data_IF_701711115180
#
_entry.id   IF_701711115180
#
_cell.length_a   1.000
_cell.length_b   1.000
_cell.length_c   1.000
_cell.angle_alpha   90.00
_cell.angle_beta   90.00
_cell.angle_gamma   90.00
#
_symmetry.space_group_name_H-M   'P 1'
#
loop_
_entity.id
_entity.type
_entity.pdbx_description
1 polymer ?
#
# COMPACT_ATOMS: atom_id res chain seq x y z
N UNK A 1 11.13 23.73 -22.31
CA UNK A 1 11.52 22.76 -20.74
C UNK A 1 11.94 22.25 -20.49
N UNK A 2 13.70 21.80 -20.05
CA UNK A 2 14.48 21.29 -19.94
C UNK A 2 13.52 20.16 -19.08
N UNK A 3 12.95 18.58 -19.14
CA UNK A 3 13.32 18.08 -18.12
C UNK A 3 14.48 17.68 -17.28
N UNK A 4 14.29 17.83 -16.18
CA UNK A 4 15.28 17.82 -15.28
C UNK A 4 15.37 16.66 -15.22
N UNK A 5 16.68 15.31 -15.89
CA UNK A 5 16.55 13.90 -15.48
C UNK A 5 16.88 13.83 -13.99
N UNK A 6 16.14 13.35 -12.93
CA UNK A 6 16.32 13.16 -11.74
C UNK A 6 17.59 11.78 -11.94
N UNK A 7 18.52 12.02 -11.53
CA UNK A 7 19.20 10.89 -11.56
C UNK A 7 19.04 10.27 -10.61
N UNK A 8 18.66 8.79 -11.04
CA UNK A 8 18.26 7.88 -10.27
C UNK A 8 19.55 6.98 -9.66
N UNK A 9 19.41 7.41 -7.78
CA UNK A 9 19.84 7.10 -7.27
C UNK A 9 19.55 5.50 -6.86
N UNK A 10 20.23 4.60 -6.31
CA UNK A 10 19.84 3.77 -5.53
C UNK A 10 20.29 4.18 -4.11
N UNK A 11 19.72 3.84 -2.92
CA UNK A 11 19.15 4.18 -1.60
C UNK A 11 18.67 3.04 -0.78
N UNK A 12 19.33 2.40 0.09
CA UNK A 12 18.77 1.39 1.17
C UNK A 12 17.39 2.21 1.48
N UNK A 13 16.58 0.79 1.85
CA UNK A 13 14.74 1.03 1.62
C UNK A 13 14.71 1.64 2.76
N UNK A 14 15.63 1.51 4.08
CA UNK A 14 15.37 1.81 5.42
C UNK A 14 15.87 3.03 5.36
N UNK A 15 17.00 3.70 4.71
CA UNK A 15 17.30 5.15 4.44
C UNK A 15 16.12 6.04 3.92
N UNK A 16 15.78 5.95 2.84
CA UNK A 16 14.80 5.92 2.23
C UNK A 16 13.26 6.59 3.19
N UNK A 17 13.20 5.53 3.71
CA UNK A 17 11.33 5.48 4.39
C UNK A 17 12.31 5.97 5.54
N UNK A 18 13.03 6.25 6.25
CA UNK A 18 12.99 7.26 7.11
C UNK A 18 13.22 8.79 6.97
N UNK A 19 13.48 9.16 6.00
CA UNK A 19 13.55 10.02 5.25
C UNK A 19 11.96 10.67 4.90
N UNK A 20 11.11 9.42 4.65
CA UNK A 20 9.51 9.44 4.48
C UNK A 20 9.06 9.96 6.02
N UNK A 21 9.55 8.95 6.62
CA UNK A 21 8.94 9.23 8.02
C UNK A 21 9.00 10.62 8.68
N UNK A 22 10.32 11.21 8.57
CA UNK A 22 10.58 12.21 9.05
C UNK A 22 9.80 13.76 8.66
N UNK A 23 9.35 13.56 7.27
CA UNK A 23 9.06 14.39 6.29
C UNK A 23 6.26 14.05 7.03
N UNK A 24 6.88 13.25 7.04
CA UNK A 24 5.03 12.94 7.48
C UNK A 24 5.18 13.08 8.91
N UNK A 25 5.83 13.10 10.00
CA UNK A 25 5.87 14.04 11.10
C UNK A 25 6.00 15.11 11.28
N UNK A 26 6.73 15.90 10.09
CA UNK A 26 6.53 17.64 10.30
C UNK A 26 5.48 18.03 9.32
N UNK A 27 4.25 16.95 9.11
CA UNK A 27 3.05 16.89 8.74
C UNK A 27 2.78 17.14 7.11
N UNK A 28 4.22 16.92 6.48
CA UNK A 28 3.98 17.11 5.17
C UNK A 28 3.24 15.61 4.22
N UNK A 29 2.80 15.74 3.24
CA UNK A 29 2.49 14.90 2.05
C UNK A 29 3.93 14.63 1.63
N UNK A 30 3.55 13.01 1.09
CA UNK A 30 4.85 12.70 0.40
C UNK A 30 4.36 11.48 -0.08
N UNK A 31 4.84 11.89 -1.74
CA UNK A 31 4.84 11.05 -3.06
C UNK A 31 6.45 10.55 -3.06
N UNK A 32 5.27 8.71 -3.06
CA UNK A 32 6.94 7.64 -3.03
C UNK A 32 6.12 6.83 -4.60
N UNK A 33 6.88 5.98 -4.99
CA UNK A 33 7.12 4.75 -6.65
C UNK A 33 5.99 3.75 -5.13
N UNK A 34 5.25 3.03 -6.09
CA UNK A 34 4.83 1.44 -5.53
C UNK A 34 5.91 0.88 -6.25
N UNK A 35 6.35 -0.68 -5.16
CA UNK A 35 7.47 -1.46 -5.87
C UNK A 35 6.78 -2.71 -5.87
N UNK A 36 7.04 -3.31 -6.75
CA UNK A 36 6.39 -4.48 -6.42
C UNK A 36 4.97 -4.84 -6.86
N UNK A 37 4.12 -6.02 -6.44
CA UNK A 37 3.39 -6.38 -7.42
C UNK A 37 2.01 -6.91 -6.32
N UNK A 38 2.47 -6.73 -5.05
CA UNK A 38 1.71 -7.07 -4.00
C UNK A 38 0.54 -6.45 -4.18
N UNK A 39 0.02 -5.01 -4.61
CA UNK A 39 -1.05 -4.16 -4.86
C UNK A 39 -1.54 -4.34 -6.00
N UNK A 40 -1.16 -4.98 -6.47
CA UNK A 40 -1.93 -5.33 -7.82
C UNK A 40 -3.31 -6.26 -8.13
N UNK A 41 -4.33 -5.71 -8.94
CA UNK A 41 -4.40 -5.21 -10.58
C UNK A 41 -4.56 -3.47 -9.62
N UNK A 42 -4.71 -3.26 -8.78
CA UNK A 42 -4.84 -1.33 -8.31
C UNK A 42 -4.03 -0.99 -8.78
N UNK A 43 -3.04 -1.22 -7.87
CA UNK A 43 -1.61 -0.42 -7.83
C UNK A 43 -0.31 -1.44 -8.59
N UNK A 44 0.24 -0.53 -9.73
CA UNK A 44 1.51 -1.44 -10.67
C UNK A 44 2.48 -0.83 -10.06
N UNK A 45 3.46 -1.83 -10.36
CA UNK A 45 4.65 -1.46 -9.96
C UNK A 45 5.15 -0.23 -10.23
N UNK A 46 5.78 1.11 -10.01
CA UNK A 46 5.74 2.29 -10.58
C UNK A 46 5.03 3.10 -10.40
N UNK A 47 3.48 3.10 -10.33
CA UNK A 47 2.90 3.96 -9.46
C UNK A 47 3.08 4.48 -8.87
N UNK A 48 2.72 5.85 -8.56
CA UNK A 48 2.75 6.76 -7.58
C UNK A 48 1.32 7.32 -6.77
N UNK A 49 2.16 7.42 -5.48
CA UNK A 49 1.29 7.13 -4.19
C UNK A 49 1.83 8.33 -3.39
N UNK A 50 0.27 9.15 -3.08
CA UNK A 50 0.59 10.25 -2.13
C UNK A 50 0.23 9.55 -0.91
N UNK A 51 1.24 9.60 0.48
CA UNK A 51 0.97 9.43 1.80
C UNK A 51 0.63 10.64 2.76
N UNK A 52 -0.47 10.51 3.05
CA UNK A 52 -0.29 11.58 4.70
C UNK A 52 -0.32 10.93 5.82
N UNK A 53 0.35 11.55 7.12
CA UNK A 53 0.28 11.25 8.15
C UNK A 53 -0.91 10.39 8.98
N UNK A 54 -0.43 8.52 9.16
CA UNK A 54 -2.14 8.35 9.91
C UNK A 54 -1.90 8.97 11.39
N UNK A 55 -3.90 9.02 10.98
CA UNK A 55 -4.39 9.78 12.04
C UNK A 55 -5.38 8.44 12.56
N UNK A 56 -5.91 8.36 13.59
CA UNK A 56 -6.69 7.60 14.03
C UNK A 56 -7.82 7.08 14.11
N UNK A 57 -8.81 8.94 12.94
CA UNK A 57 -9.57 8.72 11.51
C UNK A 57 -9.55 8.25 10.88
N UNK A 58 -8.33 7.52 10.23
CA UNK A 58 -7.71 6.81 9.14
C UNK A 58 -7.99 5.07 9.21
N UNK A 59 -8.31 4.77 10.39
CA UNK A 59 -8.36 3.66 10.91
C UNK A 59 -9.99 2.72 10.46
N UNK A 60 -9.62 2.52 9.03
CA UNK A 60 -10.93 2.73 8.17
C UNK A 60 -10.60 1.36 7.11
N UNK A 61 -11.28 0.61 7.25
CA UNK A 61 -11.71 -0.91 6.56
C UNK A 61 -11.37 -0.61 4.82
N UNK A 62 -10.42 -1.20 4.04
CA UNK A 62 -10.52 -0.53 2.95
C UNK A 62 -9.42 0.12 2.51
N UNK A 63 -8.96 1.00 3.37
CA UNK A 63 -7.64 2.21 3.25
C UNK A 63 -6.51 1.55 2.66
N UNK A 64 -5.58 1.98 1.76
CA UNK A 64 -4.09 1.35 1.94
C UNK A 64 -3.48 2.16 3.15
N UNK A 65 -2.55 1.56 3.58
CA UNK A 65 -1.38 2.03 4.40
C UNK A 65 0.14 1.59 4.41
N UNK A 66 0.71 2.53 4.42
CA UNK A 66 1.84 1.98 4.91
C UNK A 66 2.09 1.93 6.40
N UNK A 67 2.99 0.88 6.71
CA UNK A 67 3.45 0.02 7.62
C UNK A 67 4.25 -0.62 7.74
N UNK A 68 5.24 -0.73 8.83
CA UNK A 68 6.48 -1.46 9.22
C UNK A 68 6.21 -2.91 9.80
N UNK A 69 6.18 -3.86 9.27
CA UNK A 69 6.22 -5.06 9.57
C UNK A 69 7.12 -6.13 8.85
N UNK A 70 7.99 -6.98 10.12
CA UNK A 70 8.81 -8.12 9.89
C UNK A 70 10.40 -7.71 9.44
N UNK A 71 10.20 -6.26 9.98
CA UNK A 71 11.53 -5.60 9.10
C UNK A 71 11.78 -4.80 7.73
N UNK A 72 10.11 -4.87 7.44
CA UNK A 72 10.26 -4.41 5.79
C UNK A 72 8.89 -2.85 6.29
N UNK A 73 9.04 -2.17 5.09
CA UNK A 73 7.93 -1.57 4.72
C UNK A 73 6.86 -1.91 3.72
N UNK A 74 5.55 -2.01 4.20
CA UNK A 74 4.70 -2.64 3.26
C UNK A 74 3.63 -1.68 3.24
N UNK A 75 3.14 -1.53 1.72
CA UNK A 75 1.97 -0.82 1.19
C UNK A 75 0.67 -1.57 1.17
N UNK A 76 -0.44 -1.66 1.86
CA UNK A 76 -1.43 -2.92 2.30
C UNK A 76 -2.28 -2.42 2.39
N UNK A 77 -3.34 -3.57 1.99
CA UNK A 77 -5.15 -2.76 2.70
C UNK A 77 -5.75 -2.76 3.97
N UNK A 78 -5.90 -2.11 4.86
CA UNK A 78 -6.66 -2.63 5.64
C UNK A 78 -7.33 -3.53 5.14
N UNK A 79 -7.88 -4.95 5.79
CA UNK A 79 -9.11 -5.74 5.33
C UNK A 79 -9.45 -6.00 6.81
N UNK A 80 -9.04 -6.15 7.54
CA UNK A 80 -10.20 -6.09 9.13
C UNK A 80 -9.29 -5.44 10.24
N UNK A 81 -10.30 -4.79 11.13
CA UNK A 81 -9.96 -3.90 12.05
C UNK A 81 -10.47 -5.28 13.29
N UNK A 82 -9.82 -5.57 14.43
CA UNK A 82 -10.76 -6.12 15.56
C UNK A 82 -9.84 -5.74 16.62
N UNK A 83 -10.83 -4.88 17.90
CA UNK A 83 -9.47 -4.21 18.77
C UNK A 83 -8.47 -3.63 18.49
N UNK A 84 -7.50 -4.46 19.35
CA UNK A 84 -6.34 -3.54 18.79
C UNK A 84 -5.24 -4.37 17.72
N UNK A 85 -5.91 -5.23 17.21
CA UNK A 85 -5.82 -5.65 15.76
C UNK A 85 -5.93 -5.28 14.52
N UNK A 86 -4.62 -4.68 13.51
CA UNK A 86 -5.17 -4.43 11.75
C UNK A 86 -4.54 -5.54 11.67
N UNK A 87 -5.43 -6.22 10.47
CA UNK A 87 -5.58 -6.75 10.00
C UNK A 87 -4.88 -6.67 7.88
N UNK A 88 -3.98 -6.63 7.78
CA UNK A 88 -3.31 -5.76 5.89
C UNK A 88 -3.25 -6.85 5.38
N UNK A 89 -3.49 -6.84 4.18
CA UNK A 89 -2.97 -7.85 2.64
C UNK A 89 -2.74 -6.97 1.57
N UNK A 90 -1.66 -7.51 0.76
CA UNK A 90 -1.97 -6.94 -0.69
C UNK A 90 -2.76 -7.23 -1.48
N UNK A 91 -3.16 -6.75 -2.23
CA UNK A 91 -4.65 -6.67 -3.39
C UNK A 91 -3.98 -7.80 -4.28
N UNK A 92 -3.12 -8.17 -4.57
CA UNK A 92 -2.30 -9.39 -5.15
C UNK A 92 -2.39 -10.91 -4.57
N UNK A 93 -2.59 -10.61 -3.23
CA UNK A 93 -2.24 -11.72 -2.40
C UNK A 93 -3.40 -12.32 -2.28
N UNK A 94 -3.40 -13.84 -2.44
CA UNK A 94 -4.50 -15.32 -1.98
C UNK A 94 -4.15 -15.38 -0.51
N UNK A 95 -3.19 -15.60 0.22
CA UNK A 95 -3.14 -16.30 1.28
C UNK A 95 -2.45 -15.19 2.64
N UNK A 96 -1.52 -14.49 2.43
CA UNK A 96 -0.81 -14.04 3.53
C UNK A 96 -1.02 -12.83 4.24
N UNK A 97 -1.73 -12.72 5.64
CA UNK A 97 -2.16 -11.46 5.66
C UNK A 97 -1.22 -10.97 6.88
N UNK A 98 -0.59 -9.77 7.26
CA UNK A 98 0.07 -9.20 8.12
C UNK A 98 -1.25 -9.00 9.37
N UNK A 99 -0.75 -9.06 10.54
CA UNK A 99 -1.50 -8.78 11.65
C UNK A 99 -0.25 -7.65 12.30
N UNK A 100 -0.83 -6.78 12.74
CA UNK A 100 -0.37 -5.39 12.95
C UNK A 100 -0.91 -4.38 14.40
N UNK A 101 -0.11 -3.94 14.80
CA UNK A 101 -0.85 -3.06 15.93
C UNK A 101 -1.04 -1.38 14.88
N UNK A 102 -2.06 -0.29 15.17
CA UNK A 102 -2.30 0.77 14.66
C UNK A 102 -1.08 1.51 14.99
N UNK A 103 0.34 1.32 16.03
CA UNK A 103 1.10 2.18 16.04
C UNK A 103 2.24 1.43 15.19
N UNK A 104 1.95 0.46 14.41
CA UNK A 104 3.13 -0.34 13.43
C UNK A 104 2.79 0.87 12.01
N UNK A 105 1.69 1.42 12.21
CA UNK A 105 1.10 2.81 11.04
C UNK A 105 1.62 3.55 10.75
N UNK A 106 2.54 3.81 9.66
CA UNK A 106 3.19 5.15 9.58
C UNK A 106 1.91 5.99 8.87
N UNK A 107 1.37 6.15 7.49
CA UNK A 107 0.92 6.90 6.43
C UNK A 107 -0.07 6.12 6.19
N UNK A 108 -1.41 6.70 5.87
CA UNK A 108 -2.37 6.23 4.84
C UNK A 108 -2.16 7.17 3.11
N UNK A 109 -2.74 5.97 2.33
CA UNK A 109 -2.49 6.99 0.77
C UNK A 109 -4.01 7.44 0.80
N UNK A 110 -4.03 8.83 0.29
CA UNK A 110 -4.75 9.81 -0.40
C UNK A 110 -5.21 9.86 -1.71
N UNK A 111 -3.92 9.78 -2.65
CA UNK A 111 -3.99 9.69 -3.80
C UNK A 111 -3.25 8.68 -4.54
N UNK A 112 -3.25 8.86 -5.57
CA UNK A 112 -2.45 7.94 -6.47
C UNK A 112 -2.63 8.03 -7.77
N UNK A 113 -1.55 7.65 -9.22
CA UNK A 113 -1.37 8.18 -10.10
C UNK A 113 -0.22 7.20 -11.12
N UNK A 114 -0.81 6.82 -12.40
CA UNK A 114 0.18 6.22 -13.08
C UNK A 114 0.13 6.95 -14.33
N UNK A 115 1.85 7.46 -14.23
CA UNK A 115 1.99 8.33 -15.11
C UNK A 115 1.08 9.34 -14.65
N UNK A 116 1.30 10.75 -16.12
CA UNK A 116 0.12 11.75 -15.43
C UNK A 116 -1.39 11.15 -14.48
N UNK A 117 -1.67 10.48 -15.36
CA UNK A 117 -3.41 9.93 -14.76
C UNK A 117 -3.44 9.79 -13.04
N UNK A 118 -4.13 9.96 -12.30
CA UNK A 118 -4.67 9.82 -11.45
C UNK A 118 -6.06 8.45 -11.18
N UNK A 119 -5.61 7.88 -10.33
CA UNK A 119 -5.96 6.76 -10.06
C UNK A 119 -7.31 6.93 -8.64
N UNK A 120 -8.43 6.40 -9.18
CA UNK A 120 -9.32 6.30 -8.09
C UNK A 120 -9.66 5.19 -7.34
N UNK A 121 -8.77 5.56 -5.66
CA UNK A 121 -8.58 4.90 -4.64
C UNK A 121 -10.02 4.14 -4.04
N UNK A 122 -10.37 3.24 -4.61
CA UNK A 122 -12.01 2.62 -4.28
C UNK A 122 -11.58 1.62 -3.08
N UNK A 123 -12.23 2.14 -2.02
CA UNK A 123 -11.86 1.25 -0.36
C UNK A 123 -13.09 -0.10 -0.66
N UNK A 124 -14.12 -0.05 -0.97
CA UNK A 124 -15.14 -0.72 -1.26
C UNK A 124 -14.72 -1.67 -2.04
N UNK A 125 -14.44 -1.44 -3.58
CA UNK A 125 -13.77 -2.67 -4.37
C UNK A 125 -12.41 -3.42 -3.84
N UNK A 126 -11.73 -2.67 -3.26
CA UNK A 126 -10.68 -3.69 -2.62
C UNK A 126 -10.67 -4.88 -1.85
N UNK A 127 -12.04 -4.11 -0.91
CA UNK A 127 -12.31 -5.14 0.29
C UNK A 127 -13.20 -6.27 -0.29
N UNK A 128 -14.13 -6.23 -1.72
CA UNK A 128 -14.86 -6.92 -2.43
C UNK A 128 -14.16 -8.07 -3.21
N UNK A 129 -12.71 -7.68 -3.57
CA UNK A 129 -11.48 -8.15 -4.12
C UNK A 129 -11.06 -8.83 -3.11
N UNK A 130 -10.55 -8.52 -1.85
CA UNK A 130 -9.96 -9.53 -0.86
C UNK A 130 -10.47 -10.87 -0.77
N UNK A 131 -11.99 -10.06 -0.20
CA UNK A 131 -13.15 -11.28 -0.11
C UNK A 131 -13.20 -11.98 -1.28
N UNK A 132 -12.91 -11.95 -2.90
CA UNK A 132 -13.57 -12.76 -3.67
C UNK A 132 -11.63 -13.70 -4.12
N UNK A 133 -10.88 -13.15 -3.12
CA UNK A 133 -9.89 -14.04 -2.71
C UNK A 133 -9.68 -16.04 -3.22
N UNK A 134 -10.48 -16.03 -2.18
CA UNK A 134 -11.21 -17.78 -2.27
C UNK A 134 -10.85 -18.07 -3.43
N UNK A 135 -12.20 -17.76 -3.96
CA UNK A 135 -12.56 -17.78 -5.19
C UNK A 135 -11.50 -17.84 -6.64
N UNK A 136 -11.17 -16.62 -6.63
CA UNK A 136 -9.22 -16.65 -7.51
C UNK A 136 -8.36 -17.72 -6.80
N UNK A 137 -8.46 -18.14 -6.23
CA UNK A 137 -7.54 -19.01 -5.57
C UNK A 137 -7.60 -20.42 -6.15
N UNK A 138 -8.97 -20.95 -5.91
CA UNK A 138 -9.79 -22.13 -6.31
C UNK A 138 -9.83 -22.35 -7.91
N UNK A 139 -10.13 -21.11 -8.64
CA UNK A 139 -10.00 -20.82 -9.64
C UNK A 139 -8.74 -21.13 -10.64
N UNK A 140 -7.91 -20.14 -9.93
CA UNK A 140 -6.45 -20.59 -10.84
C UNK A 140 -5.84 -21.60 -10.75
N UNK A 141 -6.18 -22.73 -9.52
CA UNK A 141 -5.83 -24.27 -9.33
C UNK A 141 -6.90 -25.45 -10.57
N UNK A 142 -8.16 -24.79 -10.84
CA UNK A 142 -8.64 -25.77 -11.71
C UNK A 142 -8.22 -25.64 -13.13
N UNK A 143 -8.09 -24.04 -13.47
CA UNK A 143 -8.02 -22.85 -14.89
C UNK A 143 -6.60 -23.06 -15.12
N UNK A 144 -5.43 -23.19 -14.60
CA UNK A 144 -3.98 -23.40 -14.78
C UNK A 144 -3.31 -21.86 -15.20
N UNK A 145 -3.97 -21.45 -14.67
CA UNK A 145 -3.61 -19.63 -14.81
C UNK A 145 -2.52 -19.50 -13.78
N UNK A 146 -0.70 -19.34 -14.10
CA UNK A 146 -0.04 -19.17 -13.65
C UNK A 146 0.13 -17.77 -13.61
#
# INVERSE_FOLDING_TARGET
MEKKILSKRIIPNDLFFEQVKERLNAGQKVKIPVAGKSMEPFLQNGDLVVLKRFEENDLVNGKIVLAYFNNAYVLHRIVRIKEDAVTLAGDGNIQQVEIITNKDILAVVIDAYRGDKELIINTLLGQIWYKLRVIRAVYGKIFGIK
#
